data_IF_159218847791
#
_entry.id   IF_159218847791
#
_cell.length_a   1.000
_cell.length_b   1.000
_cell.length_c   1.000
_cell.angle_alpha   90.00
_cell.angle_beta   90.00
_cell.angle_gamma   90.00
#
_symmetry.space_group_name_H-M   'P 1'
#
loop_
_entity.id
_entity.type
_entity.pdbx_description
1 polymer ?
#
# COMPACT_ATOMS: atom_id res chain seq x y z
N UNK A 1 14.06 10.69 -18.03
CA UNK A 1 12.98 10.60 -16.98
C UNK A 1 12.62 9.29 -16.82
N UNK A 2 13.47 8.44 -15.74
CA UNK A 2 12.66 7.17 -15.31
C UNK A 2 11.14 7.79 -14.38
N UNK A 3 9.66 6.88 -14.82
CA UNK A 3 8.59 7.41 -14.25
C UNK A 3 8.28 5.94 -13.11
N UNK A 4 8.55 6.54 -11.70
CA UNK A 4 7.78 5.39 -10.51
C UNK A 4 6.93 5.69 -10.48
N UNK A 5 5.97 4.58 -10.84
CA UNK A 5 4.34 4.68 -10.35
C UNK A 5 4.33 4.36 -8.48
N UNK A 6 3.31 5.04 -8.02
CA UNK A 6 3.04 5.07 -6.71
C UNK A 6 1.85 4.66 -6.69
N UNK A 7 1.21 3.63 -5.49
CA UNK A 7 0.49 3.35 -4.99
C UNK A 7 0.38 3.30 -3.41
N UNK A 8 -0.66 4.18 -2.60
CA UNK A 8 0.16 4.50 -1.44
C UNK A 8 -1.03 3.60 -0.51
N UNK A 9 -0.50 2.99 0.58
CA UNK A 9 -0.91 1.99 1.52
C UNK A 9 -0.04 1.73 2.33
N UNK A 10 -0.64 1.29 3.96
CA UNK A 10 -1.83 1.04 3.84
C UNK A 10 -3.08 2.26 3.92
N UNK A 11 -2.58 3.49 4.52
CA UNK A 11 -2.33 4.94 4.22
C UNK A 11 -3.16 5.14 3.10
N UNK A 12 -4.04 6.55 2.91
CA UNK A 12 -4.58 6.96 2.21
C UNK A 12 -5.36 6.69 0.76
N UNK A 13 -5.95 5.47 1.17
CA UNK A 13 -6.86 4.48 0.61
C UNK A 13 -8.39 4.48 0.52
N UNK A 14 -8.45 5.69 0.73
CA UNK A 14 -10.23 5.69 1.02
C UNK A 14 -10.50 6.09 -0.86
N UNK A 15 -9.97 6.26 -1.65
CA UNK A 15 -10.64 6.19 -3.00
C UNK A 15 -11.19 4.63 -3.13
N UNK A 16 -9.96 3.50 -2.93
CA UNK A 16 -9.94 2.32 -3.03
C UNK A 16 -10.94 1.97 -2.19
N UNK A 17 -11.50 2.27 -1.02
CA UNK A 17 -12.02 1.69 0.02
C UNK A 17 -13.74 2.34 0.13
N UNK A 18 -13.75 3.11 -0.79
CA UNK A 18 -15.25 4.31 -1.04
C UNK A 18 -15.37 3.13 -2.72
N UNK A 19 -14.77 2.54 -3.85
CA UNK A 19 -15.35 1.56 -4.84
C UNK A 19 -15.55 0.41 -4.66
N UNK A 20 -15.00 -0.70 -3.38
CA UNK A 20 -14.77 -1.66 -3.37
C UNK A 20 -14.92 -1.79 -1.98
N UNK A 21 -16.37 -2.68 -1.39
CA UNK A 21 -16.92 -2.31 -0.07
C UNK A 21 -16.34 -4.02 0.91
N UNK A 22 -16.07 -4.79 0.30
CA UNK A 22 -15.12 -6.15 0.81
C UNK A 22 -13.82 -5.27 1.71
N UNK A 23 -13.07 -4.04 1.16
CA UNK A 23 -11.82 -3.88 1.80
C UNK A 23 -12.24 -3.20 3.01
N UNK A 24 -13.80 -3.30 2.90
CA UNK A 24 -13.79 -2.50 4.79
C UNK A 24 -13.94 -3.27 5.44
N UNK A 25 -14.02 -3.17 6.79
CA UNK A 25 -14.69 -4.18 7.78
C UNK A 25 -16.32 -4.41 7.99
N UNK A 26 -16.78 -3.30 7.55
CA UNK A 26 -18.89 -3.76 7.54
C UNK A 26 -18.93 -4.05 6.09
N UNK A 27 -18.37 -4.66 5.11
CA UNK A 27 -18.20 -4.88 4.04
C UNK A 27 -19.01 -3.57 2.84
N UNK A 28 -19.45 -2.50 3.12
CA UNK A 28 -19.87 -1.51 2.88
C UNK A 28 -18.91 -0.18 1.98
N UNK A 29 -19.01 -0.05 1.16
CA UNK A 29 -18.12 1.21 0.35
C UNK A 29 -18.41 2.84 1.47
N UNK A 30 -16.93 3.15 1.82
CA UNK A 30 -16.98 4.70 2.09
C UNK A 30 -17.24 5.55 1.67
N UNK A 31 -17.85 6.63 1.75
CA UNK A 31 -18.44 7.97 1.00
C UNK A 31 -17.00 8.39 0.36
N UNK A 32 -16.94 9.13 -0.92
CA UNK A 32 -15.98 9.57 -1.73
C UNK A 32 -15.62 10.75 -0.67
N UNK A 33 -14.44 10.92 -0.53
CA UNK A 33 -13.76 12.26 0.50
C UNK A 33 -13.41 13.34 -0.43
N UNK A 34 -13.45 14.43 -0.27
CA UNK A 34 -13.41 15.75 -1.00
C UNK A 34 -12.94 16.72 -0.27
N UNK A 35 -12.84 16.34 1.39
CA UNK A 35 -11.67 17.45 2.27
C UNK A 35 -10.39 17.01 1.97
N UNK A 36 -9.66 17.77 2.96
CA UNK A 36 -7.75 17.74 3.05
C UNK A 36 -7.50 16.92 4.00
N UNK A 37 -8.14 16.64 4.83
CA UNK A 37 -7.75 15.86 6.09
C UNK A 37 -6.66 14.55 5.47
N UNK A 38 -6.12 14.15 6.94
CA UNK A 38 -5.14 12.71 6.30
C UNK A 38 -5.11 12.04 7.55
N UNK A 39 -4.33 10.83 7.26
CA UNK A 39 -4.40 9.72 8.61
C UNK A 39 -5.85 9.10 8.73
N UNK A 40 -6.91 9.27 8.16
CA UNK A 40 -8.10 8.40 8.35
C UNK A 40 -8.46 7.43 7.76
N UNK A 41 -7.89 7.03 6.86
CA UNK A 41 -8.19 5.75 6.06
C UNK A 41 -6.99 4.55 6.23
N UNK A 42 -7.53 3.05 6.00
CA UNK A 42 -6.51 2.28 6.26
C UNK A 42 -7.24 1.06 5.57
N UNK A 43 -6.51 0.38 5.00
CA UNK A 43 -7.00 -0.92 4.61
C UNK A 43 -6.36 -1.90 5.43
N UNK A 44 -7.83 -3.15 5.69
CA UNK A 44 -7.99 -4.32 6.82
C UNK A 44 -6.11 -5.05 6.07
N UNK A 45 -5.50 -4.70 7.31
CA UNK A 45 -3.93 -5.55 7.29
C UNK A 45 -4.06 -6.64 8.02
N UNK A 46 -5.30 -7.42 8.03
CA UNK A 46 -5.70 -8.96 8.48
C UNK A 46 -6.08 -9.95 7.58
N UNK A 47 -6.60 -9.15 6.06
CA UNK A 47 -7.49 -9.71 5.56
C UNK A 47 -6.79 -10.09 4.50
N UNK A 48 -6.94 -11.30 3.80
CA UNK A 48 -6.51 -11.78 2.55
C UNK A 48 -6.84 -11.41 1.49
N UNK A 49 -8.28 -10.73 1.22
CA UNK A 49 -9.14 -10.32 0.31
C UNK A 49 -8.05 -8.77 0.42
N UNK A 50 -7.79 -8.07 0.78
CA UNK A 50 -7.34 -7.31 0.47
C UNK A 50 -5.74 -7.24 0.01
N UNK A 51 -4.86 -8.60 0.16
CA UNK A 51 -3.75 -8.67 -0.08
C UNK A 51 -3.97 -9.36 -1.76
N UNK A 52 -5.19 -9.87 -1.79
CA UNK A 52 -5.57 -10.33 -3.55
C UNK A 52 -5.50 -9.09 -4.45
N UNK A 53 -6.10 -8.17 -3.81
CA UNK A 53 -6.34 -6.70 -4.44
C UNK A 53 -5.06 -6.06 -4.74
N UNK A 54 -4.29 -5.85 -3.85
CA UNK A 54 -2.99 -5.54 -3.80
C UNK A 54 -1.94 -6.41 -4.67
N UNK A 55 -2.20 -7.47 -4.78
CA UNK A 55 -1.83 -8.55 -5.63
C UNK A 55 -1.67 -8.13 -7.25
N UNK A 56 -3.39 -8.23 -7.72
CA UNK A 56 -3.91 -7.80 -8.28
C UNK A 56 -3.22 -6.38 -9.34
N UNK A 57 -3.55 -5.44 -8.22
CA UNK A 57 -3.15 -3.75 -8.95
C UNK A 57 -1.24 -3.59 -8.90
N UNK A 58 -0.60 -3.92 -8.31
CA UNK A 58 0.67 -4.40 -8.17
C UNK A 58 0.70 -5.10 -9.33
N UNK A 59 0.60 -6.49 -9.74
CA UNK A 59 0.73 -7.36 -11.11
C UNK A 59 0.44 -5.99 -12.18
N UNK A 60 -0.66 -5.80 -12.63
CA UNK A 60 -1.23 -5.40 -13.75
C UNK A 60 -0.14 -3.72 -13.69
N UNK A 61 -0.03 -2.84 -12.90
CA UNK A 61 1.04 -2.12 -13.21
C UNK A 61 1.98 -2.70 -13.25
N UNK A 62 2.64 -3.67 -12.57
CA UNK A 62 4.34 -3.66 -12.80
C UNK A 62 4.69 -4.53 -14.65
N UNK A 63 3.36 -4.64 -15.08
CA UNK A 63 3.40 -5.46 -16.34
C UNK A 63 3.28 -4.19 -17.53
N UNK A 64 2.83 -3.19 -17.27
CA UNK A 64 2.64 -1.93 -17.98
C UNK A 64 3.84 -0.91 -17.68
N UNK A 65 4.63 -0.74 -16.44
CA UNK A 65 5.45 0.21 -15.68
C UNK A 65 6.46 -0.52 -16.07
N UNK A 66 7.70 0.65 -16.87
CA UNK A 66 9.37 0.05 -17.42
C UNK A 66 9.97 0.02 -16.41
N UNK A 67 10.06 0.87 -15.65
CA UNK A 67 11.09 1.48 -13.83
C UNK A 67 11.00 -0.37 -13.12
N UNK A 68 12.20 0.07 -12.85
CA UNK A 68 12.37 -1.34 -11.87
C UNK A 68 11.67 -1.22 -10.22
N UNK A 69 11.47 0.01 -10.24
CA UNK A 69 10.70 0.26 -9.58
C UNK A 69 9.61 0.60 -8.91
N UNK A 70 9.03 0.54 -7.89
CA UNK A 70 7.11 0.50 -7.47
C UNK A 70 7.41 1.26 -6.29
N UNK A 71 6.58 2.68 -5.88
CA UNK A 71 6.43 3.06 -4.73
C UNK A 71 5.07 2.59 -3.97
N UNK A 72 5.11 2.19 -2.66
CA UNK A 72 3.81 1.16 -2.24
C UNK A 72 3.46 2.55 -0.87
N UNK A 73 3.95 3.46 -1.33
CA UNK A 73 3.90 4.94 -0.48
C UNK A 73 3.83 4.84 1.30
N UNK A 74 3.01 4.49 1.92
CA UNK A 74 3.18 3.95 3.39
C UNK A 74 3.51 4.87 4.62
N UNK A 75 2.70 6.78 4.25
CA UNK A 75 2.70 7.58 5.23
C UNK A 75 1.55 7.46 5.69
N UNK A 76 1.69 8.84 6.77
CA UNK A 76 0.67 9.25 7.43
C UNK A 76 -0.95 8.03 7.66
N UNK A 77 -0.49 6.71 8.17
CA UNK A 77 -1.11 5.78 8.36
C UNK A 77 -1.51 5.62 9.75
N UNK A 78 -2.18 6.76 9.94
CA UNK A 78 -2.65 7.03 11.88
C UNK A 78 -3.60 6.02 12.28
N UNK A 79 -4.79 5.71 11.22
CA UNK A 79 -5.44 4.67 11.66
C UNK A 79 -5.06 3.14 11.55
N UNK A 80 -3.69 2.89 11.12
CA UNK A 80 -3.13 1.77 11.20
C UNK A 80 -2.12 1.35 12.61
N UNK A 81 -2.63 0.83 13.39
CA UNK A 81 -1.39 0.51 14.56
C UNK A 81 0.02 -0.13 14.30
N UNK A 82 0.85 0.18 14.86
CA UNK A 82 2.17 0.02 14.39
C UNK A 82 2.63 -1.38 14.04
N UNK A 83 2.15 -2.25 14.86
CA UNK A 83 2.44 -3.67 14.61
C UNK A 83 1.75 -4.25 13.32
N UNK A 84 0.83 -4.21 12.93
CA UNK A 84 -0.41 -4.13 12.19
C UNK A 84 0.65 -3.22 10.50
N UNK A 85 1.02 -2.28 11.11
CA UNK A 85 2.03 -1.42 9.65
C UNK A 85 2.86 -2.32 9.60
N UNK A 86 3.43 -2.74 10.42
CA UNK A 86 4.87 -3.30 10.19
C UNK A 86 4.62 -4.63 9.46
N UNK A 87 3.64 -5.66 10.21
CA UNK A 87 3.49 -6.73 8.89
C UNK A 87 2.56 -6.40 7.76
N UNK A 88 1.81 -5.04 7.28
CA UNK A 88 1.70 -4.54 5.95
C UNK A 88 2.52 -4.48 4.82
N UNK A 89 3.70 -3.25 5.63
CA UNK A 89 4.63 -3.23 4.40
C UNK A 89 5.75 -4.00 4.24
N UNK A 90 5.66 -4.94 5.31
CA UNK A 90 6.21 -6.35 5.05
C UNK A 90 5.96 -7.08 3.75
N UNK A 91 4.82 -7.24 3.81
CA UNK A 91 3.82 -8.23 2.90
C UNK A 91 4.41 -7.68 1.72
N UNK A 92 3.62 -6.45 1.65
CA UNK A 92 3.16 -5.38 0.70
C UNK A 92 4.91 -5.49 -0.45
N UNK A 93 5.51 -5.49 0.49
CA UNK A 93 6.76 -5.23 -0.18
C UNK A 93 7.50 -6.95 -1.21
N UNK A 94 7.11 -7.88 -0.31
CA UNK A 94 7.44 -9.28 -0.67
C UNK A 94 6.38 -9.44 -1.71
N UNK A 95 5.37 -8.85 -2.21
CA UNK A 95 4.15 -8.73 -3.68
C UNK A 95 5.22 -8.11 -4.52
N UNK A 96 5.33 -6.78 -4.17
CA UNK A 96 6.50 -6.19 -5.27
C UNK A 96 7.53 -6.57 -5.79
N UNK A 97 8.45 -6.88 -4.90
CA UNK A 97 9.57 -8.34 -5.09
C UNK A 97 9.14 -9.44 -5.74
N UNK A 98 8.12 -10.02 -5.88
CA UNK A 98 7.39 -11.08 -6.56
C UNK A 98 7.09 -10.67 -8.03
N UNK A 99 7.02 -9.51 -8.40
CA UNK A 99 6.76 -9.25 -9.48
C UNK A 99 8.01 -8.71 -10.37
N UNK A 100 9.30 -8.38 -10.09
CA UNK A 100 10.48 -8.19 -10.10
C UNK A 100 11.05 -6.91 -9.99
N UNK A 101 9.83 -5.99 -9.24
CA UNK A 101 10.07 -4.68 -8.97
C UNK A 101 11.09 -4.35 -7.53
N UNK A 102 11.70 -3.64 -7.35
CA UNK A 102 12.02 -2.68 -5.97
C UNK A 102 11.37 -1.94 -5.43
N UNK A 103 10.73 -2.18 -4.38
CA UNK A 103 10.00 -1.07 -3.77
C UNK A 103 10.49 0.18 -3.47
N UNK A 104 9.45 1.14 -3.06
CA UNK A 104 10.19 2.30 -3.05
C UNK A 104 9.01 2.71 -1.58
N UNK A 105 9.26 3.21 -0.68
CA UNK A 105 8.41 3.96 0.41
C UNK A 105 8.74 5.48 1.49
N UNK A 106 8.07 6.04 1.96
CA UNK A 106 7.59 6.79 2.24
C UNK A 106 8.24 6.63 4.25
N UNK A 107 9.04 7.38 4.93
CA UNK A 107 8.92 7.18 6.37
C UNK A 107 7.56 6.83 6.76
N UNK A 108 7.81 5.84 7.84
CA UNK A 108 8.40 4.99 8.71
C UNK A 108 8.52 3.67 7.92
N UNK A 109 8.60 3.50 7.07
CA UNK A 109 8.43 2.01 6.54
C UNK A 109 9.65 1.28 6.62
N UNK A 110 11.26 1.95 6.58
CA UNK A 110 12.44 1.40 7.24
C UNK A 110 12.03 1.39 8.79
N UNK A 111 11.28 1.18 10.00
CA UNK A 111 11.45 1.03 10.57
C UNK A 111 10.23 -0.66 10.86
N UNK A 112 9.93 -1.22 9.91
CA UNK A 112 9.20 -2.35 9.80
C UNK A 112 10.72 -3.33 9.69
N UNK A 113 10.74 -4.83 10.62
CA UNK A 113 11.60 -5.50 10.85
C UNK A 113 11.61 -6.11 9.31
N UNK A 114 10.20 -6.40 8.87
CA UNK A 114 10.50 -7.08 7.71
C UNK A 114 10.85 -6.43 6.21
N UNK A 115 11.15 -4.98 6.81
CA UNK A 115 12.04 -4.52 5.70
C UNK A 115 13.54 -4.55 5.96
N UNK A 116 14.20 -5.08 4.76
CA UNK A 116 15.73 -4.44 4.60
C UNK A 116 16.42 -3.93 3.45
N UNK A 117 17.59 -4.36 2.93
CA UNK A 117 18.40 -3.34 1.72
C UNK A 117 17.89 -3.66 0.41
N UNK A 118 16.92 -4.24 0.20
CA UNK A 118 16.00 -4.77 -0.87
C UNK A 118 15.04 -3.43 -1.09
N UNK A 119 15.15 -2.52 -0.51
CA UNK A 119 13.78 -1.56 -0.40
C UNK A 119 14.60 0.04 -0.39
N UNK A 120 14.01 0.78 -0.94
CA UNK A 120 14.33 1.88 -1.03
C UNK A 120 13.84 2.98 -0.33
N UNK A 121 14.30 3.71 0.63
CA UNK A 121 13.58 4.74 1.89
C UNK A 121 13.67 5.99 0.50
N UNK A 122 12.37 7.04 1.27
CA UNK A 122 12.55 8.04 0.51
C UNK A 122 12.02 9.18 1.55
#
# INVERSE_FOLDING_TARGET
>A
VEIIPEIDMPGHTNAALASYGFLNPDGKKKPLYTGTEVGFSSFMTHDEKTYEFIDDVIREISEISPSKYFHIGGDEADSTKKEDYDYFVGRVSKIVQKYGKTPIGWDPIDTSPEIDSSVVFQ
#
